data_IF_406215385969
#
_entry.id   IF_406215385969
#
_cell.length_a   1.000
_cell.length_b   1.000
_cell.length_c   1.000
_cell.angle_alpha   90.00
_cell.angle_beta   90.00
_cell.angle_gamma   90.00
#
_symmetry.space_group_name_H-M   'P 1'
#
loop_
_entity.id
_entity.type
_entity.pdbx_description
1 polymer ?
#
# COMPACT_ATOMS: atom_id res chain seq x y z
N UNK A 1 -15.55 25.14 10.48
CA UNK A 1 -15.54 24.77 9.44
C UNK A 1 -15.83 23.30 9.68
N UNK A 2 -16.76 22.64 9.11
CA UNK A 2 -16.94 20.73 9.32
C UNK A 2 -15.63 20.33 8.62
N UNK A 3 -15.25 19.62 9.38
CA UNK A 3 -14.02 18.75 8.54
C UNK A 3 -15.05 17.48 7.84
N UNK A 4 -14.05 17.88 6.70
CA UNK A 4 -14.17 16.84 5.57
C UNK A 4 -13.63 15.35 5.96
N UNK A 5 -14.95 14.50 6.32
CA UNK A 5 -14.94 13.19 6.73
C UNK A 5 -13.79 12.43 5.82
N UNK A 6 -14.07 12.73 4.38
CA UNK A 6 -13.20 11.78 3.39
C UNK A 6 -12.10 12.20 3.22
N UNK A 7 -11.36 13.73 3.56
CA UNK A 7 -10.11 14.24 3.29
C UNK A 7 -9.55 13.59 4.83
N UNK A 8 -10.21 12.80 5.58
CA UNK A 8 -10.00 12.83 6.75
C UNK A 8 -9.06 11.02 6.21
N UNK A 9 -9.98 10.57 5.87
CA UNK A 9 -9.87 9.19 5.43
C UNK A 9 -8.28 8.58 4.98
N UNK A 10 -8.24 9.79 3.75
CA UNK A 10 -7.79 9.85 2.85
C UNK A 10 -6.25 9.81 3.31
N UNK A 11 -6.41 10.85 4.23
CA UNK A 11 -4.96 10.93 5.16
C UNK A 11 -4.42 9.88 6.07
N UNK A 12 -5.91 9.11 6.34
CA UNK A 12 -5.52 8.13 7.28
C UNK A 12 -4.64 6.68 6.02
N UNK A 13 -5.37 6.70 5.19
CA UNK A 13 -4.72 5.91 3.74
C UNK A 13 -3.80 6.26 3.14
N UNK A 14 -3.11 7.32 3.22
CA UNK A 14 -1.64 7.96 2.73
C UNK A 14 -0.91 6.95 4.09
N UNK A 15 -0.97 7.33 4.90
CA UNK A 15 -0.45 7.33 6.58
C UNK A 15 -0.24 5.83 6.74
N UNK A 16 -1.07 4.99 6.48
CA UNK A 16 -1.02 3.23 6.25
C UNK A 16 0.14 3.05 5.23
N UNK A 17 -0.44 3.67 3.81
CA UNK A 17 0.50 3.29 3.51
C UNK A 17 2.02 3.46 3.34
N UNK A 18 2.63 4.95 3.79
CA UNK A 18 4.03 4.99 4.63
C UNK A 18 4.55 3.78 5.44
N UNK A 19 3.88 3.49 6.47
CA UNK A 19 3.92 2.65 7.68
C UNK A 19 4.07 0.93 6.59
N UNK A 20 3.22 0.95 5.72
CA UNK A 20 3.56 -0.43 4.72
C UNK A 20 4.95 -0.25 4.12
N UNK A 21 5.15 0.71 3.42
CA UNK A 21 6.57 1.42 3.13
C UNK A 21 8.02 1.02 3.69
N UNK A 22 7.68 1.46 5.06
CA UNK A 22 8.14 1.49 6.00
C UNK A 22 8.66 -0.15 6.44
N UNK A 23 7.27 -0.54 6.98
CA UNK A 23 7.78 -2.33 6.74
C UNK A 23 8.23 -3.01 5.94
N UNK A 24 7.87 -3.16 4.97
CA UNK A 24 8.37 -3.65 3.93
C UNK A 24 9.95 -3.14 3.67
N UNK A 25 10.23 -1.73 3.79
CA UNK A 25 12.08 -1.88 3.70
C UNK A 25 12.65 -2.51 5.04
N UNK A 26 12.12 -2.20 6.02
CA UNK A 26 12.69 -3.21 7.58
C UNK A 26 12.62 -4.77 6.98
N UNK A 27 11.59 -5.32 6.47
CA UNK A 27 11.78 -6.95 6.11
C UNK A 27 13.10 -6.88 5.04
N UNK A 28 12.70 -6.39 4.04
CA UNK A 28 13.97 -6.55 3.01
C UNK A 28 15.63 -6.54 3.72
N UNK A 29 15.54 -5.44 4.64
CA UNK A 29 16.89 -5.29 5.35
C UNK A 29 17.17 -6.75 6.40
N UNK A 30 16.36 -6.96 6.74
CA UNK A 30 16.13 -8.50 7.53
C UNK A 30 16.38 -9.79 6.88
N UNK A 31 15.57 -9.89 5.30
CA UNK A 31 15.93 -10.77 4.79
C UNK A 31 17.64 -10.67 3.82
N UNK A 32 18.06 -9.67 4.20
CA UNK A 32 19.60 -9.24 3.32
C UNK A 32 20.26 -10.01 4.21
N UNK A 33 20.24 -9.64 5.81
CA UNK A 33 21.12 -9.94 6.63
C UNK A 33 20.89 -11.25 7.14
N UNK A 34 19.71 -11.60 6.69
CA UNK A 34 19.42 -13.72 7.26
C UNK A 34 20.64 -14.12 5.87
N UNK A 35 20.05 -14.06 4.77
CA UNK A 35 20.78 -14.08 3.33
C UNK A 35 22.40 -14.25 3.44
N UNK A 36 22.66 -13.10 4.01
CA UNK A 36 24.07 -13.24 4.12
C UNK A 36 24.48 -14.04 5.29
N UNK A 37 23.57 -13.94 6.16
CA UNK A 37 24.20 -15.18 7.48
C UNK A 37 24.36 -16.37 6.73
N UNK A 38 23.07 -16.81 6.23
CA UNK A 38 22.89 -18.44 5.44
C UNK A 38 24.21 -18.51 4.57
N UNK A 39 24.95 -17.58 4.00
CA UNK A 39 25.74 -17.79 3.04
C UNK A 39 27.32 -17.80 3.77
N UNK A 40 27.46 -16.84 4.37
CA UNK A 40 28.57 -17.03 5.60
C UNK A 40 28.83 -18.41 6.41
N UNK A 41 27.59 -19.00 6.84
CA UNK A 41 27.59 -20.48 7.08
C UNK A 41 27.89 -21.26 6.56
N UNK A 42 27.61 -21.38 5.66
CA UNK A 42 27.76 -22.22 4.32
C UNK A 42 29.30 -22.05 4.13
N UNK A 43 29.71 -21.12 3.57
CA UNK A 43 31.02 -20.21 3.44
C UNK A 43 32.25 -21.54 4.50
N UNK A 44 31.60 -21.06 5.92
CA UNK A 44 32.52 -21.68 7.18
C UNK A 44 32.98 -23.09 6.66
N UNK A 45 31.82 -23.95 6.59
CA UNK A 45 31.87 -25.33 6.44
C UNK A 45 32.84 -25.53 5.87
N UNK A 46 32.29 -25.36 4.23
CA UNK A 46 33.50 -25.36 3.44
C UNK A 46 35.03 -25.26 3.88
N UNK A 47 35.18 -23.90 4.37
CA UNK A 47 36.94 -23.36 5.33
C UNK A 47 36.94 -24.47 6.25
N UNK A 48 36.21 -24.74 6.88
CA UNK A 48 36.69 -26.09 8.01
C UNK A 48 37.24 -27.72 7.31
N UNK A 49 36.09 -27.99 6.08
CA UNK A 49 36.59 -29.00 5.61
C UNK A 49 37.77 -28.77 5.00
N UNK A 50 38.19 -27.90 4.43
CA UNK A 50 39.42 -27.49 3.87
C UNK A 50 40.47 -27.57 5.02
N UNK A 51 40.37 -27.40 6.05
CA UNK A 51 41.85 -26.95 6.56
C UNK A 51 42.41 -28.63 7.01
N UNK A 52 41.69 -29.89 6.66
CA UNK A 52 42.60 -30.94 6.38
C UNK A 52 42.66 -31.95 7.97
N UNK A 53 42.30 -31.28 8.99
CA UNK A 53 42.44 -31.89 10.50
C UNK A 53 40.54 -32.82 10.11
N UNK A 54 41.16 -33.95 10.40
CA UNK A 54 39.75 -34.82 10.00
C UNK A 54 39.32 -34.88 11.66
N UNK A 55 39.67 -34.92 12.83
CA UNK A 55 39.17 -35.23 13.72
C UNK A 55 38.96 -34.45 14.60
N UNK A 56 39.65 -33.14 14.18
CA UNK A 56 38.33 -31.83 14.87
C UNK A 56 37.47 -31.60 13.90
N UNK A 57 37.44 -31.96 12.58
CA UNK A 57 36.36 -31.33 11.76
C UNK A 57 35.05 -32.50 11.52
N UNK A 58 35.31 -34.00 11.86
CA UNK A 58 34.23 -35.20 12.16
C UNK A 58 33.51 -34.38 13.99
N UNK A 59 34.46 -33.89 14.64
CA UNK A 59 33.83 -33.43 16.11
C UNK A 59 33.12 -31.91 15.89
N UNK A 60 33.32 -31.21 14.94
CA UNK A 60 32.64 -30.03 14.56
C UNK A 60 31.53 -30.22 13.24
N UNK A 61 31.70 -31.40 12.47
CA UNK A 61 30.81 -31.54 11.85
C UNK A 61 29.26 -31.06 11.93
N UNK A 62 28.82 -31.65 13.17
CA UNK A 62 27.03 -32.11 13.96
C UNK A 62 26.76 -30.55 14.24
N UNK A 63 27.48 -29.75 14.87
CA UNK A 63 27.21 -28.30 14.62
C UNK A 63 27.42 -27.08 13.81
N UNK A 64 28.43 -27.52 13.03
CA UNK A 64 28.46 -26.66 11.57
C UNK A 64 27.05 -27.20 10.89
N UNK A 65 26.49 -28.16 10.75
CA UNK A 65 25.32 -28.50 9.78
C UNK A 65 24.13 -28.17 10.28
N UNK A 66 23.95 -28.32 12.05
CA UNK A 66 22.84 -27.67 12.86
C UNK A 66 22.67 -25.90 12.49
N UNK A 67 23.94 -25.28 12.97
CA UNK A 67 23.75 -23.73 12.29
C UNK A 67 23.65 -23.08 10.82
N UNK A 68 24.09 -23.88 9.72
CA UNK A 68 23.69 -24.03 8.47
C UNK A 68 22.24 -23.80 8.52
N UNK A 69 21.96 -25.11 8.78
CA UNK A 69 20.08 -25.56 8.59
C UNK A 69 19.54 -24.35 9.38
N UNK A 70 20.06 -23.76 10.75
CA UNK A 70 19.11 -22.80 11.50
C UNK A 70 19.22 -21.23 10.28
N UNK A 71 20.47 -21.32 9.87
CA UNK A 71 20.64 -20.09 9.32
C UNK A 71 19.77 -20.33 7.55
N UNK A 72 19.79 -21.38 6.81
CA UNK A 72 18.70 -21.08 6.17
C UNK A 72 17.38 -21.34 6.39
N UNK A 73 17.16 -21.66 7.46
CA UNK A 73 15.46 -21.35 8.07
C UNK A 73 15.00 -19.86 8.48
N UNK A 74 15.80 -19.38 9.04
CA UNK A 74 16.07 -18.23 9.08
C UNK A 74 15.70 -17.09 7.86
N UNK A 75 16.47 -17.59 7.04
CA UNK A 75 16.43 -16.66 5.35
C UNK A 75 15.24 -17.21 4.85
N UNK A 76 14.99 -18.36 4.86
CA UNK A 76 13.85 -18.60 4.59
C UNK A 76 12.42 -17.98 5.41
N UNK A 77 12.27 -17.97 6.75
CA UNK A 77 11.35 -17.15 7.31
C UNK A 77 11.90 -15.89 6.79
N UNK A 78 12.54 -15.00 7.16
CA UNK A 78 12.62 -13.36 6.48
C UNK A 78 12.23 -13.32 4.64
N UNK A 79 12.28 -14.08 4.13
CA UNK A 79 11.79 -14.20 2.70
C UNK A 79 10.20 -13.93 2.73
N UNK A 80 9.50 -15.01 3.30
CA UNK A 80 8.37 -14.94 4.00
C UNK A 80 7.20 -13.87 4.09
N UNK A 81 8.08 -13.49 5.56
CA UNK A 81 7.84 -12.16 6.11
C UNK A 81 8.28 -11.04 5.12
N UNK A 82 8.76 -10.80 3.91
CA UNK A 82 9.03 -10.00 3.40
C UNK A 82 7.51 -10.04 2.04
N UNK A 83 7.60 -11.38 1.61
CA UNK A 83 6.35 -11.27 0.95
C UNK A 83 5.04 -11.21 1.26
N UNK A 84 4.85 -11.12 2.33
CA UNK A 84 3.51 -11.15 3.66
C UNK A 84 3.52 -9.20 3.57
N UNK A 85 4.98 -8.37 3.44
CA UNK A 85 4.78 -7.16 3.79
C UNK A 85 4.57 -6.42 2.11
N UNK A 86 5.08 -6.98 1.37
CA UNK A 86 4.91 -6.71 -0.19
C UNK A 86 2.78 -6.87 -0.09
N UNK A 87 2.31 -8.15 -0.01
CA UNK A 87 0.81 -7.77 -0.08
C UNK A 87 0.26 -6.86 1.12
N UNK A 88 0.93 -6.27 1.96
CA UNK A 88 0.25 -5.67 3.16
C UNK A 88 0.52 -4.50 2.60
N UNK A 89 1.30 -3.45 1.86
CA UNK A 89 1.93 -2.72 1.03
C UNK A 89 0.68 -2.31 -0.31
N UNK A 90 0.39 -3.81 -1.01
CA UNK A 90 -0.51 -3.78 -2.00
C UNK A 90 -2.33 -3.39 -1.53
N UNK A 91 -2.35 -4.35 -0.40
CA UNK A 91 -3.54 -3.77 0.34
C UNK A 91 -3.78 -2.65 0.73
N UNK A 92 -2.96 -1.80 1.14
CA UNK A 92 -2.98 -0.43 1.79
C UNK A 92 -3.29 0.60 0.87
N UNK A 93 -2.45 0.28 -0.61
CA UNK A 93 -2.37 0.80 -2.18
C UNK A 93 -3.91 1.04 -2.18
N UNK A 94 -4.30 -0.69 -2.71
CA UNK A 94 -5.62 -0.38 -2.85
C UNK A 94 -6.73 0.06 -2.34
N UNK A 95 -6.93 -0.02 -0.89
CA UNK A 95 -7.60 0.78 0.46
C UNK A 95 -7.47 2.50 0.02
N UNK A 96 -6.60 3.14 -0.24
CA UNK A 96 -6.20 4.08 -0.59
C UNK A 96 -6.52 4.81 -1.63
N UNK A 97 -6.62 4.03 -3.05
CA UNK A 97 -7.05 4.08 -4.38
C UNK A 97 -8.95 3.99 -3.99
N UNK A 98 -9.35 3.25 -3.36
CA UNK A 98 -10.90 2.76 -3.08
C UNK A 98 -11.34 4.48 -2.36
N UNK A 99 -10.92 4.89 -1.63
CA UNK A 99 -11.12 6.47 -1.11
C UNK A 99 -10.50 7.14 -2.12
N UNK A 100 -9.74 7.13 -2.56
CA UNK A 100 -9.81 8.39 -4.29
C UNK A 100 -10.96 8.43 -5.07
N UNK A 101 -11.02 7.24 -5.62
CA UNK A 101 -12.07 6.69 -6.30
C UNK A 101 -14.09 7.10 -5.62
N UNK A 102 -13.83 7.42 -4.55
CA UNK A 102 -14.92 7.92 -3.89
C UNK A 102 -15.23 9.07 -3.51
N UNK A 103 -14.00 9.72 -3.44
CA UNK A 103 -14.14 11.11 -3.54
C UNK A 103 -14.30 11.33 -5.26
N UNK A 104 -13.83 11.53 -6.16
CA UNK A 104 -13.77 11.41 -6.85
C UNK A 104 -15.57 11.54 -7.70
N UNK A 105 -16.08 10.10 -7.23
CA UNK A 105 -17.59 10.15 -7.22
C UNK A 105 -18.57 11.53 -6.83
N UNK A 106 -18.19 11.57 -5.52
CA UNK A 106 -18.88 12.54 -4.52
C UNK A 106 -18.84 14.22 -5.67
N UNK A 107 -17.43 14.24 -5.66
CA UNK A 107 -17.50 15.81 -6.75
C UNK A 107 -17.82 15.47 -8.17
N UNK A 108 -18.46 14.91 -8.78
CA UNK A 108 -18.95 14.37 -10.02
C UNK A 108 -20.42 14.77 -9.54
N UNK A 109 -20.89 13.58 -8.56
CA UNK A 109 -22.18 14.06 -8.19
C UNK A 109 -22.80 15.81 -7.46
N UNK A 110 -21.67 16.30 -6.58
CA UNK A 110 -21.77 17.51 -6.73
C UNK A 110 -22.06 18.45 -7.98
N UNK A 111 -20.91 18.13 -8.75
CA UNK A 111 -21.36 18.79 -9.98
C UNK A 111 -22.34 18.62 -10.98
N UNK A 112 -23.04 17.53 -10.98
CA UNK A 112 -24.20 17.41 -11.91
C UNK A 112 -25.28 18.00 -10.87
N UNK A 113 -25.24 17.99 -9.39
CA UNK A 113 -26.32 18.81 -8.98
C UNK A 113 -26.32 20.13 -8.62
N UNK A 114 -25.07 21.00 -9.38
CA UNK A 114 -24.96 21.94 -9.45
C UNK A 114 -25.58 22.69 -10.87
N UNK A 115 -24.88 21.91 -12.04
CA UNK A 115 -25.64 22.19 -12.93
C UNK A 115 -26.80 21.81 -13.46
N UNK A 116 -28.02 20.96 -12.55
CA UNK A 116 -28.42 20.82 -12.55
C UNK A 116 -29.78 21.93 -11.73
N UNK A 117 -29.55 22.43 -10.95
CA UNK A 117 -29.58 23.91 -10.31
C UNK A 117 -29.71 25.32 -10.96
N UNK A 118 -28.48 24.95 -11.66
CA UNK A 118 -28.10 26.36 -12.57
C UNK A 118 -29.46 26.07 -13.79
N UNK A 119 -29.61 24.80 -14.58
CA UNK A 119 -30.85 24.61 -15.26
C UNK A 119 -32.09 24.77 -15.09
N UNK A 120 -32.42 24.47 -13.60
CA UNK A 120 -33.81 24.74 -12.94
C UNK A 120 -34.11 26.18 -12.97
N UNK A 121 -32.91 27.08 -12.48
CA UNK A 121 -32.66 28.32 -12.04
C UNK A 121 -33.27 28.72 -13.37
N UNK A 122 -32.12 29.08 -14.45
CA UNK A 122 -33.14 29.43 -16.08
C UNK A 122 -34.27 28.70 -16.46
N UNK A 123 -34.47 27.73 -16.85
CA UNK A 123 -35.97 27.49 -16.85
C UNK A 123 -37.31 28.35 -16.10
N UNK A 124 -36.76 28.16 -14.78
CA UNK A 124 -37.50 29.57 -14.15
C UNK A 124 -37.67 30.50 -14.58
N UNK A 125 -36.65 31.52 -15.18
CA UNK A 125 -36.61 33.14 -15.18
C UNK A 125 -37.31 32.73 -16.94
N UNK A 126 -36.68 32.08 -17.57
CA UNK A 126 -37.71 31.82 -18.87
C UNK A 126 -39.15 31.98 -18.47
N UNK A 127 -39.58 30.77 -17.85
CA UNK A 127 -41.15 30.63 -17.37
C UNK A 127 -41.74 32.05 -17.29
N UNK A 128 -41.39 32.74 -16.36
CA UNK A 128 -41.92 33.75 -15.72
C UNK A 128 -41.76 34.62 -17.10
N UNK A 129 -40.49 34.74 -17.82
CA UNK A 129 -40.63 35.70 -19.27
C UNK A 129 -41.76 35.85 -20.45
N UNK A 130 -41.72 34.33 -20.54
CA UNK A 130 -42.66 33.61 -21.20
C UNK A 130 -44.24 33.50 -20.87
N UNK A 131 -44.47 33.23 -19.23
CA UNK A 131 -45.85 34.22 -18.52
C UNK A 131 -46.29 35.45 -18.98
N UNK A 132 -45.34 36.54 -19.18
CA UNK A 132 -45.64 37.52 -19.11
C UNK A 132 -46.78 37.80 -20.08
N UNK A 133 -48.29 38.45 -19.65
CA UNK A 133 -49.17 38.75 -20.80
C UNK A 133 -48.78 39.54 -22.29
N UNK A 134 -48.86 39.02 -23.13
CA UNK A 134 -48.65 39.82 -24.52
C UNK A 134 -50.19 41.06 -24.30
N UNK A 135 -49.29 42.60 -23.85
CA UNK A 135 -50.34 43.46 -24.17
C UNK A 135 -50.90 43.68 -25.31
N UNK A 136 -51.77 42.83 -25.41
CA UNK A 136 -52.93 43.25 -26.30
C UNK A 136 -52.90 44.41 -26.64
N UNK A 137 -52.28 45.70 -27.59
CA UNK A 137 -52.29 46.19 -27.92
C UNK A 137 -53.93 46.63 -28.78
N UNK A 138 -54.72 47.03 -28.80
CA UNK A 138 -55.73 48.19 -28.84
C UNK A 138 -55.97 48.38 -30.29
N UNK A 139 -56.90 47.81 -30.65
CA UNK A 139 -57.84 48.01 -32.24
C UNK A 139 -56.93 49.20 -33.03
#
# INVERSE_FOLDING_TARGET
MARDPLAILQRLRDLEVTEAQRRLAERRAQEDLAQRQAEATAAALLSEAAQRDPHGFAAWMPRGRAEQERAARLAHIAGNQRAEAERGLAEARAALKGVERLAEMREEEAKKAREKKVQGLLDEVGARRGAAPHPAGVV
#
